data_IF_261950933031
#
_entry.id   IF_261950933031
#
_cell.length_a   1.000
_cell.length_b   1.000
_cell.length_c   1.000
_cell.angle_alpha   90.00
_cell.angle_beta   90.00
_cell.angle_gamma   90.00
#
_symmetry.space_group_name_H-M   'P 1'
#
loop_
_entity.id
_entity.type
_entity.pdbx_description
1 polymer ?
#
# COMPACT_ATOMS: atom_id res chain seq x y z
N UNK A 1 -11.22 -21.07 -4.05
CA UNK A 1 -10.01 -20.50 -5.02
C UNK A 1 -8.61 -21.52 -4.73
N UNK A 2 -7.95 -21.94 -5.05
CA UNK A 2 -6.66 -21.91 -4.40
C UNK A 2 -5.84 -20.91 -4.87
N UNK A 3 -5.26 -20.77 -3.52
CA UNK A 3 -4.13 -19.43 -3.90
C UNK A 3 -2.81 -20.12 -3.97
N UNK A 4 -2.16 -19.61 -5.48
CA UNK A 4 -1.27 -20.35 -5.76
C UNK A 4 0.20 -20.15 -4.89
N UNK A 5 0.60 -19.24 -4.18
CA UNK A 5 1.35 -19.04 -3.04
C UNK A 5 1.12 -20.24 -2.21
N UNK A 6 1.70 -21.15 -1.46
CA UNK A 6 1.98 -22.06 -0.45
C UNK A 6 1.95 -21.31 0.39
N UNK A 7 0.96 -21.70 1.51
CA UNK A 7 1.54 -21.12 3.29
C UNK A 7 3.14 -21.03 3.20
N UNK A 8 3.12 -20.43 4.64
CA UNK A 8 4.56 -20.15 5.53
C UNK A 8 4.70 -21.41 5.96
N UNK A 9 3.83 -22.53 6.33
CA UNK A 9 4.09 -23.78 6.99
C UNK A 9 4.77 -24.56 6.28
N UNK A 10 4.81 -24.27 4.91
CA UNK A 10 5.94 -24.85 4.25
C UNK A 10 7.25 -24.60 3.92
N UNK A 11 7.48 -23.31 4.55
CA UNK A 11 8.98 -22.37 4.11
C UNK A 11 9.42 -22.10 5.35
N UNK A 12 10.27 -21.08 5.14
CA UNK A 12 11.41 -20.28 6.10
C UNK A 12 11.11 -19.42 6.27
N UNK A 13 10.26 -18.63 5.47
CA UNK A 13 9.78 -16.82 5.70
C UNK A 13 8.61 -16.70 5.56
N UNK A 14 8.01 -15.21 5.54
CA UNK A 14 7.11 -14.46 5.57
C UNK A 14 7.22 -13.69 4.83
N UNK A 15 6.79 -13.33 3.76
CA UNK A 15 6.70 -12.49 2.58
C UNK A 15 5.77 -11.31 2.82
N UNK A 16 6.19 -10.13 2.64
CA UNK A 16 5.12 -9.04 3.19
C UNK A 16 5.51 -7.60 1.83
N UNK A 17 4.47 -7.42 0.99
CA UNK A 17 4.58 -6.17 0.22
C UNK A 17 3.36 -5.14 1.19
N UNK A 18 4.24 -3.71 1.22
CA UNK A 18 3.17 -2.57 1.70
C UNK A 18 3.60 -1.67 1.14
N UNK A 19 2.23 -1.21 0.51
CA UNK A 19 1.89 0.32 -0.11
C UNK A 19 1.77 1.27 0.43
N UNK A 20 2.43 2.20 0.43
CA UNK A 20 1.65 3.40 0.89
C UNK A 20 0.82 4.16 0.03
N UNK A 21 -0.09 5.26 0.72
CA UNK A 21 -1.04 6.04 0.11
C UNK A 21 -0.49 7.75 -0.27
N UNK A 22 -1.35 7.57 -1.12
CA UNK A 22 -1.06 9.35 -1.51
C UNK A 22 -1.33 9.60 -3.09
N UNK A 23 -2.45 9.09 -3.23
CA UNK A 23 -3.03 9.58 -4.50
C UNK A 23 -2.04 9.00 -5.96
N UNK A 24 -2.54 10.31 -6.96
CA UNK A 24 -1.40 10.37 -7.85
C UNK A 24 -0.24 9.58 -8.17
N UNK A 25 0.80 10.16 -6.74
CA UNK A 25 2.28 9.62 -6.66
C UNK A 25 2.39 8.50 -7.07
N UNK A 26 1.47 7.37 -6.20
CA UNK A 26 1.19 5.97 -6.56
C UNK A 26 1.62 5.86 -7.68
N UNK A 27 1.79 6.00 -9.02
CA UNK A 27 2.54 6.31 -10.01
C UNK A 27 3.64 6.07 -9.89
N UNK A 28 4.52 6.12 -8.76
CA UNK A 28 6.09 6.03 -8.44
C UNK A 28 6.22 4.52 -8.05
N UNK A 29 5.09 3.89 -7.24
CA UNK A 29 5.48 2.90 -6.34
C UNK A 29 5.29 1.85 -7.83
N UNK A 30 4.22 2.18 -8.62
CA UNK A 30 3.71 1.46 -9.85
C UNK A 30 4.89 1.13 -10.47
N UNK A 31 6.04 1.71 -10.67
CA UNK A 31 7.38 2.17 -11.40
C UNK A 31 7.72 0.47 -11.18
N UNK A 32 8.12 0.94 -9.51
CA UNK A 32 8.71 -0.06 -9.07
C UNK A 32 8.42 -1.60 -8.72
N UNK A 33 6.92 -1.54 -8.80
CA UNK A 33 6.49 -2.92 -8.52
C UNK A 33 6.61 -3.73 -10.08
N UNK A 34 6.48 -2.86 -11.00
CA UNK A 34 6.84 -3.83 -12.52
C UNK A 34 7.87 -4.14 -12.58
N UNK A 35 8.96 -3.08 -12.08
CA UNK A 35 10.59 -3.85 -12.09
C UNK A 35 10.76 -5.14 -11.31
N UNK A 36 10.05 -5.36 -10.07
CA UNK A 36 10.08 -6.37 -9.30
C UNK A 36 9.51 -7.48 -9.95
N UNK A 37 8.17 -7.21 -10.23
CA UNK A 37 7.79 -8.43 -11.02
C UNK A 37 8.44 -8.69 -12.78
N UNK A 38 9.16 -8.04 -12.91
CA UNK A 38 9.86 -8.20 -14.24
C UNK A 38 10.81 -8.87 -13.68
N UNK A 39 12.10 -8.85 -12.63
CA UNK A 39 12.78 -9.58 -11.52
C UNK A 39 12.24 -10.93 -11.56
N UNK A 40 11.17 -11.35 -10.73
CA UNK A 40 10.57 -12.74 -10.52
C UNK A 40 10.09 -13.51 -12.02
N UNK A 41 9.77 -12.91 -12.63
CA UNK A 41 9.57 -13.50 -13.84
C UNK A 41 10.85 -13.91 -15.08
N UNK A 42 12.01 -13.40 -15.13
CA UNK A 42 13.17 -13.35 -15.76
C UNK A 42 13.90 -14.58 -14.49
N UNK A 43 13.78 -14.47 -12.92
CA UNK A 43 14.37 -15.27 -12.59
C UNK A 43 13.80 -16.58 -12.33
N UNK A 44 12.44 -17.08 -12.22
CA UNK A 44 11.62 -18.20 -12.70
C UNK A 44 11.66 -18.66 -14.11
N UNK A 45 11.77 -17.58 -14.93
CA UNK A 45 11.59 -17.82 -16.50
C UNK A 45 10.39 -18.49 -16.84
N UNK A 46 9.45 -17.74 -16.54
CA UNK A 46 8.19 -17.58 -16.24
C UNK A 46 7.29 -16.45 -16.31
N UNK A 47 6.93 -15.91 -17.36
CA UNK A 47 6.15 -14.61 -17.59
C UNK A 47 4.70 -14.48 -17.14
N UNK A 48 4.29 -15.92 -16.74
CA UNK A 48 2.78 -15.68 -15.68
C UNK A 48 2.73 -15.30 -14.82
N UNK A 49 3.68 -15.53 -14.29
CA UNK A 49 4.07 -15.12 -12.53
C UNK A 49 3.26 -13.42 -12.29
N UNK A 50 2.77 -13.74 -11.23
CA UNK A 50 2.47 -12.35 -10.49
C UNK A 50 3.07 -11.81 -9.13
N UNK A 51 3.18 -10.86 -8.78
CA UNK A 51 3.78 -10.15 -7.08
C UNK A 51 2.76 -11.66 -6.22
N UNK A 52 1.48 -11.67 -6.46
CA UNK A 52 0.23 -12.54 -5.40
C UNK A 52 0.75 -13.70 -5.35
N UNK A 53 2.01 -14.47 -6.20
CA UNK A 53 2.12 -15.85 -6.31
C UNK A 53 3.41 -16.08 -4.87
N UNK A 54 4.01 -14.79 -4.85
CA UNK A 54 5.27 -14.50 -4.02
C UNK A 54 4.91 -13.92 -3.15
N UNK A 55 3.97 -12.85 -2.31
CA UNK A 55 3.81 -12.70 -1.02
C UNK A 55 2.46 -13.10 -0.25
N UNK A 56 2.93 -13.46 1.20
CA UNK A 56 1.75 -13.93 1.71
C UNK A 56 0.97 -12.60 1.82
N UNK A 57 1.60 -11.92 2.13
CA UNK A 57 0.70 -10.01 2.21
C UNK A 57 1.16 -9.27 1.48
N UNK A 58 -0.52 -8.50 0.72
CA UNK A 58 -0.05 -7.28 0.17
C UNK A 58 -0.86 -6.22 1.46
N UNK A 59 -0.17 -5.37 1.59
CA UNK A 59 -0.59 -4.57 2.56
C UNK A 59 -1.04 -3.18 1.67
N UNK A 60 -2.11 -2.60 1.64
CA UNK A 60 -1.80 -0.86 0.82
C UNK A 60 -3.11 -0.54 1.22
N UNK A 61 -2.68 1.47 1.82
CA UNK A 61 -3.71 2.04 2.05
C UNK A 61 -3.83 3.52 0.78
N UNK A 62 -5.09 3.19 0.92
CA UNK A 62 -5.46 4.76 -0.35
C UNK A 62 -5.48 3.48 -1.51
N UNK A 63 -4.20 5.20 -2.88
CA UNK A 63 -4.08 4.49 -3.33
C UNK A 63 -3.28 2.94 -3.89
N UNK A 64 -2.13 2.50 -2.49
CA UNK A 64 -1.66 1.34 -2.58
C UNK A 64 -2.71 0.38 -2.18
N UNK A 65 -3.98 0.64 -1.22
CA UNK A 65 -5.49 -0.13 -1.36
C UNK A 65 -5.99 -0.90 -2.83
N UNK A 66 -5.53 0.74 -3.52
CA UNK A 66 -6.43 0.32 -4.76
C UNK A 66 -5.21 -0.48 -5.31
N UNK A 67 -3.80 -0.51 -5.62
CA UNK A 67 -2.93 -1.45 -6.41
C UNK A 67 -3.00 -2.88 -5.47
N UNK A 68 -3.28 -2.74 -4.62
CA UNK A 68 -3.34 -3.96 -3.34
C UNK A 68 -4.83 -5.22 -4.29
N UNK A 69 -6.07 -4.21 -4.29
CA UNK A 69 -6.71 -4.58 -5.38
C UNK A 69 -6.90 -5.20 -6.44
N UNK A 70 -6.23 -4.52 -7.63
CA UNK A 70 -5.53 -4.90 -8.79
C UNK A 70 -5.04 -6.22 -9.27
N UNK A 71 -3.55 -6.38 -7.70
CA UNK A 71 -2.85 -7.47 -7.74
C UNK A 71 -3.14 -8.67 -7.11
N UNK A 72 -4.66 -8.38 -6.94
CA UNK A 72 -4.96 -9.12 -5.73
C UNK A 72 -6.35 -9.74 -6.05
N UNK A 73 -7.16 -9.25 -6.95
CA UNK A 73 -8.46 -9.46 -7.26
C UNK A 73 -8.32 -10.61 -8.44
N UNK A 74 -8.80 -11.76 -8.34
CA UNK A 74 -9.39 -12.62 -9.57
C UNK A 74 -9.97 -11.54 -10.66
N UNK A 75 -9.11 -12.79 -11.91
CA UNK A 75 -10.02 -12.59 -12.73
C UNK A 75 -11.01 -13.83 -13.55
N UNK A 76 -11.21 -14.50 -14.44
CA UNK A 76 -11.92 -15.54 -14.85
C UNK A 76 -10.98 -16.82 -15.08
N UNK A 77 -9.80 -16.39 -14.78
CA UNK A 77 -8.88 -17.87 -15.31
C UNK A 77 -7.89 -17.83 -13.93
N UNK A 78 -8.42 -17.01 -12.69
CA UNK A 78 -8.14 -17.42 -11.33
C UNK A 78 -6.71 -16.34 -11.19
N UNK A 79 -6.17 -15.60 -11.85
CA UNK A 79 -4.97 -14.89 -12.34
C UNK A 79 -5.58 -13.45 -11.57
N UNK A 80 -4.29 -13.04 -10.97
CA UNK A 80 -4.52 -10.91 -10.61
C UNK A 80 -5.37 -10.13 -12.11
N UNK A 81 -6.37 -9.50 -11.86
CA UNK A 81 -6.38 -8.52 -12.37
C UNK A 81 -5.56 -7.95 -13.79
N UNK A 82 -4.27 -7.55 -12.98
CA UNK A 82 -3.37 -6.55 -13.99
C UNK A 82 -1.73 -6.89 -12.59
N UNK A 83 -1.17 -7.41 -13.88
CA UNK A 83 -0.12 -7.48 -13.72
C UNK A 83 0.80 -6.15 -13.36
N UNK A 84 1.58 -6.19 -12.87
CA UNK A 84 2.36 -5.12 -11.99
C UNK A 84 3.16 -3.84 -13.31
N UNK A 85 3.37 -4.27 -14.13
CA UNK A 85 3.17 -3.18 -15.55
C UNK A 85 2.43 -2.60 -15.77
N UNK A 86 1.06 -2.84 -15.55
CA UNK A 86 -0.52 -2.48 -16.63
C UNK A 86 -0.48 -1.16 -15.05
N UNK A 87 -0.02 -1.03 -14.23
CA UNK A 87 -0.56 0.03 -12.91
C UNK A 87 0.20 1.42 -12.75
N UNK A 88 0.82 1.37 -13.83
CA UNK A 88 1.29 3.06 -14.40
C UNK A 88 0.40 3.48 -15.53
N UNK A 89 0.22 2.60 -16.66
CA UNK A 89 -0.65 2.98 -17.62
C UNK A 89 -1.43 3.18 -17.00
N UNK A 90 -2.33 2.55 -16.17
CA UNK A 90 -3.99 2.89 -15.69
C UNK A 90 -3.88 3.91 -14.77
N UNK A 91 -3.05 4.79 -13.80
CA UNK A 91 -3.35 6.12 -13.40
C UNK A 91 -3.24 6.93 -14.65
N UNK A 92 -2.28 6.94 -15.53
CA UNK A 92 -1.68 8.02 -16.32
C UNK A 92 -3.26 8.16 -17.23
N UNK A 93 -3.98 7.34 -17.21
CA UNK A 93 -5.62 7.20 -17.81
C UNK A 93 -6.65 7.44 -16.98
N UNK A 94 -6.55 6.88 -15.87
CA UNK A 94 -7.81 7.40 -14.83
C UNK A 94 -7.69 8.18 -13.75
N UNK A 95 -6.69 9.06 -13.31
CA UNK A 95 -5.96 9.69 -13.30
C UNK A 95 -6.79 11.37 -13.37
N UNK A 96 -6.31 11.82 -14.38
CA UNK A 96 -7.16 12.66 -15.17
C UNK A 96 -8.92 13.13 -14.70
N UNK A 97 -9.34 11.56 -14.90
CA UNK A 97 -11.15 11.58 -15.08
C UNK A 97 -11.58 11.25 -13.53
N UNK A 98 -10.70 10.65 -12.49
CA UNK A 98 -11.39 10.21 -11.28
C UNK A 98 -10.84 11.97 -10.83
N UNK A 99 -9.96 12.87 -11.04
CA UNK A 99 -9.79 14.11 -10.36
C UNK A 99 -10.07 14.86 -11.45
N UNK A 100 -11.22 14.89 -12.28
CA UNK A 100 -11.66 15.74 -13.26
C UNK A 100 -12.88 16.81 -12.18
N UNK A 101 -12.53 17.98 -12.37
CA UNK A 101 -13.81 19.36 -12.38
C UNK A 101 -13.24 20.23 -11.04
N UNK A 102 -12.02 19.98 -10.56
CA UNK A 102 -11.24 21.10 -9.75
C UNK A 102 -10.58 21.88 -10.89
N UNK A 103 -10.80 23.28 -11.32
CA UNK A 103 -9.70 24.21 -11.79
C UNK A 103 -9.80 25.32 -10.74
N UNK A 104 -8.05 25.88 -10.53
CA UNK A 104 -8.04 26.92 -9.53
C UNK A 104 -8.80 28.02 -10.28
N UNK A 105 -9.17 28.32 -11.11
CA UNK A 105 -10.23 29.64 -11.38
C UNK A 105 -11.52 29.30 -11.26
N UNK A 106 -12.08 27.83 -10.92
CA UNK A 106 -13.58 28.02 -10.34
C UNK A 106 -13.82 28.43 -9.01
N UNK A 107 -14.98 29.90 -9.12
CA UNK A 107 -15.06 30.26 -8.31
C UNK A 107 -16.05 29.62 -6.60
N UNK A 108 -15.95 28.33 -7.13
CA UNK A 108 -16.13 27.00 -6.09
C UNK A 108 -14.96 26.97 -5.10
N UNK A 109 -13.58 27.21 -5.18
CA UNK A 109 -12.35 27.32 -4.27
C UNK A 109 -13.10 27.44 -2.41
N UNK A 110 -13.91 28.36 -2.38
CA UNK A 110 -14.83 29.13 -1.25
C UNK A 110 -15.82 27.86 -0.80
N UNK A 111 -16.36 26.76 -1.77
CA UNK A 111 -16.92 25.68 -1.53
C UNK A 111 -16.28 24.77 -1.25
N UNK A 112 -15.18 24.51 -1.38
CA UNK A 112 -14.10 23.49 -0.78
C UNK A 112 -14.14 23.48 0.59
N UNK A 113 -14.34 24.55 1.16
CA UNK A 113 -13.98 24.78 2.71
C UNK A 113 -15.51 24.07 3.44
N UNK A 114 -16.75 24.16 2.81
CA UNK A 114 -17.80 23.05 2.64
C UNK A 114 -18.34 21.72 1.88
N UNK A 115 -17.52 21.96 0.92
CA UNK A 115 -18.06 20.41 0.55
C UNK A 115 -16.10 19.73 -0.12
N UNK A 116 -15.79 18.35 -0.40
CA UNK A 116 -14.83 17.37 -0.41
C UNK A 116 -14.57 18.19 -2.07
N UNK A 117 -13.33 17.99 -2.33
CA UNK A 117 -12.84 19.13 -3.81
C UNK A 117 -13.37 18.05 -4.87
N UNK A 118 -13.55 16.43 -4.98
CA UNK A 118 -14.17 15.47 -6.00
C UNK A 118 -15.22 15.14 -5.42
N UNK A 119 -16.28 14.81 -6.23
CA UNK A 119 -17.41 13.94 -5.62
C UNK A 119 -17.07 12.68 -5.83
N UNK A 120 -16.28 12.05 -6.22
CA UNK A 120 -15.51 10.46 -6.08
C UNK A 120 -16.62 9.68 -7.11
N UNK A 121 -17.62 10.06 -7.92
CA UNK A 121 -18.41 9.40 -8.48
C UNK A 121 -18.25 8.69 -9.92
N UNK A 122 -16.70 9.23 -10.35
CA UNK A 122 -15.98 8.29 -11.71
C UNK A 122 -15.59 7.44 -10.99
N UNK A 123 -14.83 7.62 -9.70
CA UNK A 123 -13.74 6.30 -9.10
C UNK A 123 -14.83 5.25 -8.70
N UNK A 124 -16.24 5.60 -7.73
CA UNK A 124 -16.70 4.88 -7.40
C UNK A 124 -17.60 3.58 -8.64
N UNK A 125 -17.71 4.60 -9.81
CA UNK A 125 -17.95 3.43 -10.57
C UNK A 125 -16.80 2.82 -11.39
N UNK A 126 -15.79 3.03 -11.40
CA UNK A 126 -14.55 2.13 -12.53
C UNK A 126 -14.15 1.12 -11.06
N UNK A 127 -14.17 1.16 -9.99
CA UNK A 127 -13.77 0.25 -8.91
C UNK A 127 -15.55 -0.65 -8.90
N UNK A 128 -16.36 0.08 -9.35
CA UNK A 128 -17.29 -1.15 -9.31
C UNK A 128 -17.43 -1.79 -10.82
N UNK A 129 -16.95 -1.33 -12.09
CA UNK A 129 -16.51 -2.36 -13.31
C UNK A 129 -15.67 -3.09 -12.87
N UNK A 130 -14.55 -2.74 -12.48
CA UNK A 130 -13.52 -3.56 -12.21
C UNK A 130 -13.41 -4.48 -11.50
N UNK A 131 -14.03 -4.00 -10.48
CA UNK A 131 -14.17 -5.48 -9.24
C UNK A 131 -15.22 -5.95 -9.17
N UNK A 132 -16.03 -5.41 -9.47
CA UNK A 132 -17.33 -6.09 -9.86
C UNK A 132 -17.98 -6.90 -8.50
N UNK A 133 -18.41 -7.74 -8.18
CA UNK A 133 -19.01 -8.31 -7.07
C UNK A 133 -17.68 -9.30 -6.00
N UNK A 134 -16.49 -9.09 -6.22
CA UNK A 134 -15.55 -9.48 -5.62
C UNK A 134 -15.71 -9.53 -4.43
N UNK A 135 -15.32 -9.76 -3.55
CA UNK A 135 -15.03 -9.73 -1.89
C UNK A 135 -13.74 -10.16 -1.30
N UNK A 136 -13.49 -9.27 -0.50
CA UNK A 136 -12.31 -9.53 0.23
C UNK A 136 -11.52 -11.10 0.39
N UNK A 137 -12.69 -12.30 0.96
CA UNK A 137 -11.81 -13.76 0.70
C UNK A 137 -11.85 -14.02 -0.52
N UNK A 138 -11.90 -13.49 -1.72
CA UNK A 138 -11.72 -13.94 -2.99
C UNK A 138 -10.56 -13.48 -3.26
N UNK A 139 -9.78 -13.01 -2.90
CA UNK A 139 -8.15 -11.92 -3.42
C UNK A 139 -7.27 -13.85 -3.19
N UNK A 140 -6.64 -13.68 -3.96
CA UNK A 140 -5.59 -14.54 -4.78
C UNK A 140 -4.39 -14.63 -3.50
N UNK A 141 -4.19 -13.96 -2.73
CA UNK A 141 -3.23 -13.57 -1.16
C UNK A 141 -4.15 -13.04 -0.16
N UNK A 142 -3.36 -12.97 0.62
CA UNK A 142 -4.02 -12.21 2.22
C UNK A 142 -4.19 -11.10 2.10
N UNK A 143 -5.03 -10.11 2.03
CA UNK A 143 -4.44 -8.50 1.79
C UNK A 143 -4.86 -7.67 3.13
N UNK A 144 -4.43 -6.70 3.24
CA UNK A 144 -4.68 -5.83 4.67
C UNK A 144 -4.78 -4.27 3.92
N UNK A 145 -5.83 -3.84 4.54
CA UNK A 145 -6.38 -2.87 3.61
C UNK A 145 -6.92 -1.80 4.87
N UNK A 146 -6.18 -0.75 4.94
CA UNK A 146 -6.63 -0.05 6.43
C UNK A 146 -7.88 1.02 6.22
N UNK A 147 -8.71 1.54 6.58
CA UNK A 147 -9.75 2.52 6.68
C UNK A 147 -9.86 3.23 8.11
N UNK A 148 -10.65 4.44 8.13
CA UNK A 148 -11.21 4.85 9.50
C UNK A 148 -12.50 4.72 9.19
N UNK A 149 -13.31 4.56 10.83
CA UNK A 149 -14.38 4.76 10.74
C UNK A 149 -15.10 5.62 11.59
N UNK A 150 -15.02 6.59 11.39
CA UNK A 150 -16.00 8.31 11.65
C UNK A 150 -16.94 7.88 12.47
N UNK A 151 -17.86 6.84 12.29
CA UNK A 151 -18.43 6.73 13.15
C UNK A 151 -18.48 6.35 14.29
N UNK A 152 -17.74 5.71 14.58
CA UNK A 152 -16.94 4.71 15.37
C UNK A 152 -15.71 5.18 16.23
N UNK A 153 -15.41 6.23 15.34
CA UNK A 153 -14.11 7.12 15.54
C UNK A 153 -13.04 6.12 15.86
N UNK A 154 -12.57 4.89 15.24
CA UNK A 154 -11.41 4.06 14.99
C UNK A 154 -10.75 3.46 13.90
N UNK A 155 -10.12 2.49 13.98
CA UNK A 155 -9.28 1.96 12.56
C UNK A 155 -10.32 0.96 12.44
N UNK A 156 -10.75 0.63 11.18
CA UNK A 156 -11.36 -0.67 10.58
C UNK A 156 -10.01 -1.13 9.40
N UNK A 157 -9.54 -2.32 9.97
CA UNK A 157 -8.63 -3.17 9.51
C UNK A 157 -9.31 -4.21 7.96
N UNK A 158 -9.59 -3.89 7.10
CA UNK A 158 -10.18 -5.27 6.21
C UNK A 158 -8.70 -6.11 5.96
N UNK A 159 -9.05 -7.44 6.02
CA UNK A 159 -8.29 -8.28 6.07
C UNK A 159 -8.52 -9.85 5.24
N UNK A 160 -8.18 -10.02 4.37
CA UNK A 160 -8.72 -11.20 3.62
C UNK A 160 -8.93 -13.01 5.16
N UNK A 161 -7.96 -12.27 5.90
CA UNK A 161 -7.83 -13.79 6.88
C UNK A 161 -8.86 -13.55 8.14
N UNK A 162 -8.59 -12.06 8.45
CA UNK A 162 -9.76 -11.54 9.55
C UNK A 162 -11.26 -12.00 9.09
N UNK A 163 -11.61 -10.97 7.78
CA UNK A 163 -12.84 -11.87 6.93
C UNK A 163 -13.54 -13.58 7.34
N UNK A 164 -12.30 -14.34 7.56
CA UNK A 164 -12.38 -15.67 7.39
C UNK A 164 -12.96 -16.15 8.97
N UNK A 165 -12.42 -15.37 10.14
CA UNK A 165 -12.79 -15.41 11.39
C UNK A 165 -13.83 -14.51 11.56
N UNK A 166 -14.21 -13.42 10.75
CA UNK A 166 -14.81 -11.99 11.46
C UNK A 166 -16.00 -12.04 9.83
N UNK A 167 -16.88 -13.27 9.34
CA UNK A 167 -17.77 -12.75 7.77
C UNK A 167 -18.26 -10.99 7.69
N UNK A 168 -18.66 -10.46 8.80
CA UNK A 168 -19.06 -9.22 8.92
C UNK A 168 -18.10 -7.97 8.41
N UNK A 169 -16.71 -8.51 7.72
CA UNK A 169 -15.58 -7.93 7.63
C UNK A 169 -15.40 -8.35 6.06
N UNK A 170 -16.03 -9.45 5.49
CA UNK A 170 -16.06 -9.62 4.24
C UNK A 170 -16.95 -9.44 2.63
N UNK A 171 -16.33 -7.96 3.04
CA UNK A 171 -17.07 -6.60 2.08
C UNK A 171 -16.65 -7.10 0.91
N UNK A 172 -17.07 -6.24 -0.29
CA UNK A 172 -16.88 -5.80 -1.80
C UNK A 172 -15.77 -5.42 -1.48
N UNK A 173 -14.51 -5.90 -2.41
CA UNK A 173 -13.39 -5.17 -2.48
C UNK A 173 -13.39 -3.32 -2.96
N UNK A 174 -14.57 -3.09 -3.74
CA UNK A 174 -14.88 -1.85 -3.99
C UNK A 174 -14.89 -0.82 -3.45
N UNK A 175 -16.11 -1.59 -2.09
CA UNK A 175 -16.45 -0.98 -1.16
C UNK A 175 -15.34 -0.82 -0.24
N UNK A 176 -14.34 -1.08 -0.10
CA UNK A 176 -13.14 -1.51 0.50
C UNK A 176 -12.33 0.00 -0.16
N UNK A 177 -12.10 -0.16 -1.30
CA UNK A 177 -11.06 0.04 -2.02
C UNK A 177 -11.79 2.06 -2.41
N UNK A 178 -13.29 2.54 -2.55
CA UNK A 178 -13.47 3.41 -2.04
C UNK A 178 -13.24 4.01 -0.94
N UNK A 179 -13.49 3.40 0.38
CA UNK A 179 -13.30 3.58 1.75
C UNK A 179 -11.78 4.00 1.90
N UNK A 180 -11.14 3.11 1.76
CA UNK A 180 -9.28 3.35 1.93
C UNK A 180 -8.88 4.54 1.22
N UNK A 181 -9.38 5.09 0.03
CA UNK A 181 -8.92 6.14 -0.71
C UNK A 181 -9.77 7.42 -0.22
N UNK A 182 -10.92 7.18 0.39
CA UNK A 182 -11.87 8.76 0.48
C UNK A 182 -11.11 9.44 1.71
N UNK A 183 -10.13 10.65 0.78
CA UNK A 183 -9.27 11.09 1.63
C UNK A 183 -9.91 12.70 2.21
N UNK A 184 -9.95 12.85 3.44
CA UNK A 184 -10.49 13.91 4.05
C UNK A 184 -9.83 15.16 3.40
N UNK A 185 -10.95 15.98 2.76
CA UNK A 185 -10.75 17.25 2.08
C UNK A 185 -10.98 16.92 0.64
N UNK A 186 -10.56 15.75 -0.02
CA UNK A 186 -10.45 15.49 -1.50
C UNK A 186 -11.70 14.52 -1.71
N UNK A 187 -12.23 14.02 -0.94
CA UNK A 187 -13.32 12.65 -1.60
C UNK A 187 -14.08 12.41 -0.26
N UNK A 188 -15.71 12.39 -1.00
CA UNK A 188 -16.65 11.98 0.49
C UNK A 188 -16.37 10.89 1.24
N UNK A 189 -16.65 10.72 2.33
CA UNK A 189 -16.75 9.70 2.83
C UNK A 189 -17.64 8.95 2.43
N UNK A 190 -17.50 7.23 3.14
CA UNK A 190 -18.03 5.95 2.23
C UNK A 190 -18.58 5.35 3.34
N UNK A 191 -20.05 4.94 3.05
CA UNK A 191 -20.74 4.72 3.48
C UNK A 191 -21.69 2.95 3.26
N UNK A 192 -21.31 1.83 3.82
CA UNK A 192 -22.00 0.96 2.92
C UNK A 192 -22.02 -0.51 4.43
N UNK A 193 -22.93 -1.38 3.81
CA UNK A 193 -23.75 -1.46 3.13
C UNK A 193 -24.88 -0.56 3.26
N UNK A 194 -26.09 0.04 2.45
CA UNK A 194 -27.26 0.81 2.65
C UNK A 194 -28.14 0.14 3.46
N UNK A 195 -28.04 -0.76 4.02
CA UNK A 195 -28.90 -1.39 4.69
C UNK A 195 -28.45 -2.04 6.08
N UNK A 196 -29.33 -1.44 6.91
CA UNK A 196 -28.88 -1.38 9.31
C UNK A 196 -29.02 -2.84 9.13
N UNK A 197 -29.86 -4.11 8.48
CA UNK A 197 -29.52 -5.43 8.98
C UNK A 197 -28.28 -5.32 9.04
N UNK A 198 -27.22 -5.57 8.61
CA UNK A 198 -25.80 -5.81 8.48
C UNK A 198 -24.85 -4.32 9.59
N UNK A 199 -23.58 -5.21 9.45
CA UNK A 199 -23.04 -4.17 9.97
C UNK A 199 -22.21 -2.80 8.87
N UNK A 200 -22.77 -1.84 9.53
CA UNK A 200 -22.85 -0.64 8.61
C UNK A 200 -21.58 -0.28 8.66
N UNK A 201 -20.67 0.52 7.62
CA UNK A 201 -19.06 1.44 7.43
C UNK A 201 -19.68 2.53 7.53
N UNK A 202 -18.64 3.66 7.99
CA UNK A 202 -19.06 5.04 7.69
C UNK A 202 -17.40 5.81 7.78
N UNK A 203 -16.72 5.30 5.98
CA UNK A 203 -15.48 4.71 6.00
C UNK A 203 -14.65 5.94 5.24
N UNK A 204 -13.92 6.49 5.86
CA UNK A 204 -12.74 7.83 5.66
C UNK A 204 -11.16 6.77 4.75
N UNK A 205 -10.48 7.59 4.56
CA UNK A 205 -8.91 6.78 3.94
C UNK A 205 -8.05 6.39 4.73
N UNK A 206 -7.86 5.59 5.12
CA UNK A 206 -6.96 4.38 5.81
C UNK A 206 -5.49 5.26 5.84
N UNK A 207 -5.15 6.66 5.50
CA UNK A 207 -3.71 7.30 5.53
C UNK A 207 -3.77 8.34 6.47
N UNK A 208 -5.18 8.01 7.48
CA UNK A 208 -5.37 9.19 8.36
C UNK A 208 -5.17 8.27 9.77
N UNK A 209 -4.85 6.74 9.84
CA UNK A 209 -4.41 5.75 10.65
C UNK A 209 -3.02 5.10 10.62
N UNK A 210 -2.90 4.72 9.04
CA UNK A 210 -1.80 3.95 8.81
C UNK A 210 -1.12 4.36 7.42
N UNK A 211 -0.84 5.88 6.98
CA UNK A 211 -0.65 6.02 5.61
C UNK A 211 0.95 4.61 5.27
N UNK A 212 1.67 4.50 5.52
CA UNK A 212 2.69 3.24 5.69
C UNK A 212 1.65 2.07 6.11
N UNK A 213 1.22 1.46 6.00
CA UNK A 213 0.61 -0.29 6.19
C UNK A 213 1.47 -1.34 6.63
N UNK A 214 3.19 -0.75 6.82
CA UNK A 214 4.26 -2.14 7.23
C UNK A 214 3.61 -2.55 8.27
N UNK A 215 3.53 -2.32 9.44
CA UNK A 215 3.57 -2.52 10.48
C UNK A 215 1.89 -3.24 10.67
N UNK A 216 0.94 -2.66 10.00
CA UNK A 216 -0.25 -3.43 9.71
C UNK A 216 -0.23 -4.69 9.17
N UNK A 217 0.78 -4.69 7.93
CA UNK A 217 0.60 -6.12 7.34
C UNK A 217 1.28 -7.01 8.14
N UNK A 218 2.54 -6.62 9.11
CA UNK A 218 3.36 -7.09 9.69
C UNK A 218 2.14 -8.03 11.00
N UNK A 219 1.78 -7.16 11.87
CA UNK A 219 1.12 -8.03 12.66
C UNK A 219 -0.11 -8.11 12.61
N UNK A 220 -1.22 -8.04 11.16
CA UNK A 220 -1.75 -9.02 10.58
C UNK A 220 -1.37 -10.78 10.62
N UNK A 221 0.08 -10.66 10.52
CA UNK A 221 0.20 -12.25 10.76
C UNK A 221 0.74 -12.80 12.01
N UNK A 222 1.66 -11.63 12.62
CA UNK A 222 1.29 -11.93 13.79
C UNK A 222 -0.43 -12.56 14.33
N UNK A 223 -0.73 -11.81 14.39
CA UNK A 223 -2.20 -12.21 14.35
C UNK A 223 -2.82 -13.41 13.94
N UNK A 224 -2.71 -13.99 12.89
CA UNK A 224 -2.48 -15.10 12.48
C UNK A 224 -1.71 -16.36 13.33
N UNK A 225 -1.03 -16.04 13.50
CA UNK A 225 0.08 -17.20 14.50
C UNK A 225 -0.26 -17.25 15.98
N UNK A 226 -1.07 -15.86 16.42
CA UNK A 226 -1.68 -16.26 17.77
C UNK A 226 -3.02 -16.93 18.11
N UNK A 227 -3.70 -16.76 16.83
CA UNK A 227 -5.07 -17.77 16.59
C UNK A 227 -4.47 -19.46 16.27
N UNK A 228 -3.79 -19.68 16.03
CA UNK A 228 -3.17 -20.80 15.60
C UNK A 228 -3.61 -21.17 14.13
N UNK A 229 -3.60 -20.20 13.25
CA UNK A 229 -4.16 -20.72 12.32
C UNK A 229 -3.44 -21.53 11.51
N UNK A 230 -3.74 -22.28 10.62
CA UNK A 230 -2.51 -23.64 10.02
C UNK A 230 -2.52 -23.15 9.24
N UNK A 231 -2.01 -22.46 8.39
CA UNK A 231 -1.07 -21.52 7.49
C UNK A 231 0.16 -21.06 8.49
N UNK A 232 0.16 -20.93 9.19
CA UNK A 232 1.63 -20.76 10.30
C UNK A 232 1.77 -21.20 11.31
N UNK A 233 1.87 -22.95 11.06
CA UNK A 233 2.13 -23.57 11.74
C UNK A 233 3.90 -23.83 11.95
N UNK A 234 4.60 -23.66 12.68
CA UNK A 234 5.64 -23.46 13.01
C UNK A 234 6.50 -22.28 13.34
N UNK A 235 5.47 -21.25 13.27
CA UNK A 235 5.87 -19.84 13.11
C UNK A 235 5.57 -19.12 14.34
N UNK A 236 6.01 -18.42 14.80
CA UNK A 236 6.04 -17.69 16.34
C UNK A 236 5.84 -16.38 16.06
N UNK A 237 4.87 -15.42 17.07
CA UNK A 237 4.09 -15.06 16.46
C UNK A 237 5.05 -13.24 16.38
N UNK A 238 5.90 -13.08 16.80
CA UNK A 238 7.25 -11.89 17.51
C UNK A 238 8.32 -12.64 16.17
N UNK A 239 7.86 -13.55 15.57
CA UNK A 239 9.32 -14.44 14.71
C UNK A 239 9.83 -13.35 13.30
N UNK A 240 9.91 -11.96 14.21
CA UNK A 240 10.04 -10.63 12.73
C UNK A 240 11.37 -11.03 11.80
N UNK A 241 12.27 -11.41 12.50
CA UNK A 241 13.39 -12.33 11.52
C UNK A 241 13.51 -13.24 10.53
N UNK A 242 12.50 -14.06 10.60
CA UNK A 242 12.00 -14.60 9.79
C UNK A 242 11.29 -13.60 8.52
N UNK A 243 10.90 -12.61 8.30
CA UNK A 243 9.70 -11.94 7.78
C UNK A 243 10.80 -10.97 6.70
N UNK A 244 10.34 -11.58 5.48
CA UNK A 244 10.67 -10.12 4.36
C UNK A 244 9.78 -9.47 3.94
N UNK A 245 10.28 -7.84 3.90
CA UNK A 245 9.38 -6.81 4.38
C UNK A 245 9.75 -6.22 2.50
N UNK A 246 9.34 -5.89 1.83
CA UNK A 246 9.21 -4.70 0.79
C UNK A 246 8.21 -3.39 1.18
N UNK A 247 8.67 -2.47 1.08
CA UNK A 247 7.71 -1.44 1.67
C UNK A 247 8.50 -0.20 0.69
N UNK A 248 7.19 0.37 -0.04
CA UNK A 248 7.24 1.16 -1.44
C UNK A 248 6.43 2.15 -0.28
N UNK A 249 6.75 3.50 -1.16
CA UNK A 249 5.97 4.28 -0.29
C UNK A 249 5.98 5.43 -1.73
N UNK A 250 5.18 6.46 -2.12
CA UNK A 250 4.94 7.28 -2.74
C UNK A 250 5.66 8.66 -2.88
N UNK A 251 6.49 8.87 -2.12
CA UNK A 251 7.08 10.23 -2.28
C UNK A 251 6.80 11.22 -1.35
N UNK A 252 7.76 11.85 -0.52
CA UNK A 252 6.94 13.27 0.40
C UNK A 252 7.90 14.53 -0.26
N UNK A 253 7.27 15.58 0.02
CA UNK A 253 8.28 16.82 -0.22
C UNK A 253 8.76 17.14 1.18
N UNK A 254 9.29 16.54 1.95
CA UNK A 254 10.07 16.72 3.65
C UNK A 254 11.15 18.22 3.24
N UNK A 255 11.76 17.83 1.88
CA UNK A 255 13.12 18.59 2.06
C UNK A 255 12.31 20.14 1.57
N UNK A 256 11.03 20.55 1.27
CA UNK A 256 10.46 21.96 0.47
C UNK A 256 10.78 22.73 2.31
N UNK A 257 10.09 22.18 3.40
CA UNK A 257 10.23 23.01 4.65
C UNK A 257 9.30 24.22 4.50
N UNK A 258 8.38 23.62 3.90
CA UNK A 258 6.95 24.48 3.61
C UNK A 258 6.13 25.36 4.89
N UNK A 259 6.74 24.62 6.44
CA UNK A 259 6.02 25.46 7.00
C UNK A 259 7.07 25.80 8.39
N UNK A 260 7.35 26.79 8.74
CA UNK A 260 8.04 26.74 10.43
C UNK A 260 6.98 27.77 11.26
N UNK A 261 7.38 27.05 12.55
CA UNK A 261 6.65 27.47 13.60
C UNK A 261 6.13 29.30 13.99
N UNK A 262 7.09 30.17 13.38
CA UNK A 262 6.70 31.45 13.37
C UNK A 262 5.99 31.86 12.19
N UNK A 263 5.65 31.05 11.28
CA UNK A 263 4.69 31.05 10.73
C UNK A 263 3.22 30.82 11.10
N UNK A 264 3.31 29.22 11.25
CA UNK A 264 1.93 28.65 12.00
C UNK A 264 1.67 29.61 13.38
N UNK A 265 2.22 30.33 14.06
CA UNK A 265 1.90 30.67 15.23
C UNK A 265 0.74 31.72 15.26
N UNK A 266 0.53 32.35 13.85
CA UNK A 266 -0.15 33.25 13.40
C UNK A 266 -1.64 32.37 12.66
N UNK A 267 -1.55 30.90 12.96
CA UNK A 267 -2.65 30.47 12.09
C UNK A 267 -3.68 30.60 12.11
N UNK A 268 -4.74 30.40 12.10
CA UNK A 268 -5.90 29.93 12.56
C UNK A 268 -6.47 28.99 11.71
N UNK A 269 -7.95 28.31 12.06
CA UNK A 269 -8.65 27.33 11.40
C UNK A 269 -8.31 26.90 10.09
N UNK A 270 -8.33 28.28 9.02
CA UNK A 270 -8.24 28.40 8.06
C UNK A 270 -6.88 27.35 7.58
N UNK A 271 -5.66 28.20 8.14
CA UNK A 271 -4.36 27.96 7.63
C UNK A 271 -4.17 26.61 7.91
N UNK A 272 -5.01 26.11 8.70
CA UNK A 272 -3.99 24.73 9.40
C UNK A 272 -5.23 23.77 8.48
N UNK A 273 -6.42 23.93 8.06
CA UNK A 273 -7.13 23.65 6.91
C UNK A 273 -6.31 23.30 5.50
N UNK A 274 -6.27 24.25 5.28
CA UNK A 274 -5.74 24.39 4.21
C UNK A 274 -4.73 26.14 3.99
N UNK A 275 -3.66 26.01 3.63
CA UNK A 275 -2.69 26.71 3.08
C UNK A 275 -2.48 27.07 2.14
N UNK A 276 -2.96 28.27 1.54
CA UNK A 276 -3.64 29.44 0.62
C UNK A 276 -2.21 29.54 -0.12
N UNK A 277 -0.82 29.67 0.49
CA UNK A 277 0.65 29.78 0.16
C UNK A 277 1.28 29.05 -0.73
N UNK A 278 1.12 27.70 -0.24
CA UNK A 278 1.71 26.58 -0.56
C UNK A 278 1.02 25.14 -1.40
N UNK A 279 -0.84 26.04 -1.50
CA UNK A 279 -1.31 24.79 -1.73
C UNK A 279 -1.67 23.42 -1.10
N UNK A 280 -1.73 23.64 0.26
CA UNK A 280 -1.76 22.49 1.00
C UNK A 280 -2.81 22.17 2.05
N UNK A 281 -2.63 21.02 2.77
CA UNK A 281 -3.49 20.61 3.67
C UNK A 281 -2.77 20.49 4.79
N UNK A 282 -2.11 21.88 5.06
CA UNK A 282 -1.20 21.12 6.47
C UNK A 282 -1.18 20.02 7.69
N UNK A 283 -2.39 20.25 8.37
CA UNK A 283 -2.88 19.14 9.22
C UNK A 283 -2.92 17.60 8.21
N UNK A 284 -3.58 17.59 6.99
CA UNK A 284 -3.20 16.18 6.55
C UNK A 284 -1.97 15.57 6.07
N UNK A 285 -0.95 16.43 5.77
CA UNK A 285 0.28 15.90 5.72
C UNK A 285 1.07 15.90 6.42
N UNK A 286 1.41 16.63 7.73
CA UNK A 286 2.03 16.26 9.33
C UNK A 286 1.01 14.75 9.30
N UNK A 287 -0.35 14.91 9.65
CA UNK A 287 -0.77 13.14 9.71
C UNK A 287 -0.23 11.82 9.08
N UNK A 288 0.12 12.23 7.72
CA UNK A 288 0.62 11.46 6.69
C UNK A 288 2.17 11.18 6.90
N UNK A 289 3.07 11.86 7.11
CA UNK A 289 4.16 12.53 7.49
C UNK A 289 4.40 12.13 8.58
N UNK A 290 3.70 12.08 9.44
CA UNK A 290 3.89 11.44 11.27
C UNK A 290 3.82 10.10 11.11
N UNK A 291 2.53 9.64 10.37
CA UNK A 291 2.11 7.99 10.17
C UNK A 291 3.04 7.09 9.58
N UNK A 292 3.94 7.61 8.12
CA UNK A 292 5.18 7.05 7.83
C UNK A 292 6.52 7.08 8.85
N UNK A 293 6.66 8.74 9.30
CA UNK A 293 8.13 8.87 10.05
C UNK A 293 7.82 7.63 11.16
N UNK A 294 7.00 6.98 12.02
CA UNK A 294 6.97 6.14 12.78
C UNK A 294 6.55 4.80 12.61
N UNK A 295 6.19 4.23 11.52
CA UNK A 295 6.35 3.34 10.91
C UNK A 295 7.49 2.93 10.57
N UNK A 296 8.29 3.41 10.04
CA UNK A 296 9.33 3.89 9.73
C UNK A 296 10.47 3.75 10.44
N UNK A 297 11.03 4.40 11.56
CA UNK A 297 11.51 4.18 12.90
C UNK A 297 11.07 2.96 13.55
N UNK A 298 9.78 2.71 14.04
CA UNK A 298 9.80 0.92 14.53
C UNK A 298 10.11 0.20 13.97
N UNK A 299 10.13 -0.08 12.28
CA UNK A 299 10.00 -1.26 11.68
C UNK A 299 12.08 -1.38 11.40
N UNK A 300 12.98 0.02 11.48
CA UNK A 300 13.83 0.07 11.42
C UNK A 300 14.42 -0.27 12.77
N UNK A 301 14.00 0.17 13.90
CA UNK A 301 14.62 -0.41 15.07
C UNK A 301 14.07 -1.48 15.98
N UNK A 302 13.09 -2.13 15.32
CA UNK A 302 12.82 -4.31 14.95
C UNK A 302 13.32 -5.05 14.32
N UNK A 303 14.01 -4.41 13.23
CA UNK A 303 14.76 -5.48 12.51
C UNK A 303 16.08 -5.28 12.81
N UNK A 304 17.22 -4.24 13.26
CA UNK A 304 18.16 -4.20 13.66
C UNK A 304 18.18 -4.31 15.25
N UNK A 305 17.06 -4.56 15.97
CA UNK A 305 17.64 -5.25 16.79
C UNK A 305 17.16 -7.12 17.02
N UNK A 306 16.46 -7.03 15.97
CA UNK A 306 16.87 -8.88 15.34
C UNK A 306 17.94 -9.34 14.65
N UNK A 307 18.60 -8.38 14.01
CA UNK A 307 19.99 -8.33 13.57
C UNK A 307 19.79 -8.65 11.78
N UNK A 308 18.48 -8.49 11.62
CA UNK A 308 17.59 -8.76 10.02
C UNK A 308 17.61 -7.54 9.55
N UNK A 309 18.50 -6.40 9.13
CA UNK A 309 17.77 -5.53 8.73
C UNK A 309 18.23 -5.51 7.05
N UNK A 310 18.53 -6.16 6.41
CA UNK A 310 18.64 -6.94 5.09
C UNK A 310 17.52 -7.58 4.75
N UNK A 311 16.58 -7.83 5.90
CA UNK A 311 15.40 -8.41 5.15
C UNK A 311 13.97 -7.39 5.09
N UNK A 312 14.60 -6.25 5.52
CA UNK A 312 14.02 -4.87 5.10
C UNK A 312 14.12 -4.30 4.30
N UNK A 313 13.36 -3.54 2.98
CA UNK A 313 13.66 -2.98 2.22
C UNK A 313 12.54 -2.15 1.94
N UNK A 314 13.18 -0.18 2.40
CA UNK A 314 11.99 0.72 1.77
C UNK A 314 12.77 1.23 0.76
N UNK A 315 11.82 1.71 -0.17
CA UNK A 315 11.87 2.56 -1.69
C UNK A 315 10.78 3.34 -1.75
N UNK A 316 11.67 4.93 -1.32
CA UNK A 316 10.90 6.02 -1.35
C UNK A 316 11.80 7.12 -1.65
N UNK A 317 10.50 7.94 -2.32
CA UNK A 317 11.40 9.51 -2.59
C UNK A 317 11.16 10.46 -1.58
N UNK A 318 12.34 11.34 -0.55
CA UNK A 318 11.83 12.27 0.10
C UNK A 318 12.11 13.73 -0.64
N UNK A 319 12.43 13.81 -2.25
CA UNK A 319 12.68 15.35 -2.64
C UNK A 319 11.82 15.46 -3.64
N UNK A 320 10.70 14.64 -3.15
CA UNK A 320 9.61 16.00 -4.34
C UNK A 320 9.33 16.98 -4.04
N UNK A 321 9.53 18.01 -5.77
CA UNK A 321 9.41 19.28 -5.59
C UNK A 321 7.71 19.90 -6.32
N UNK A 322 6.93 21.01 -5.99
CA UNK A 322 6.77 21.52 -6.91
C UNK A 322 5.19 21.16 -6.50
N UNK A 323 4.67 20.83 -8.08
CA UNK A 323 3.38 19.82 -8.37
C UNK A 323 3.30 18.60 -7.85
N UNK A 324 4.50 17.80 -8.08
CA UNK A 324 5.04 16.48 -7.62
C UNK A 324 4.68 16.09 -6.30
N UNK A 325 4.66 17.09 -5.21
CA UNK A 325 3.84 16.96 -3.89
C UNK A 325 2.39 16.80 -3.96
N UNK A 326 1.35 16.75 -5.06
CA UNK A 326 0.02 17.31 -5.03
C UNK A 326 -0.49 15.66 -5.05
N UNK A 327 -1.43 15.10 -4.33
CA UNK A 327 -2.04 13.58 -4.47
C UNK A 327 -3.05 13.78 -5.51
N UNK A 328 -3.32 14.85 -6.06
CA UNK A 328 -4.34 14.77 -6.58
C UNK A 328 -4.27 15.90 -8.03
N UNK A 329 -2.90 16.13 -8.40
CA UNK A 329 -2.30 16.77 -9.60
C UNK A 329 -2.66 15.66 -10.93
N UNK A 330 -3.24 15.99 -11.62
CA UNK A 330 -3.42 14.61 -12.64
C UNK A 330 -3.18 15.45 -13.94
N UNK A 331 -1.88 16.50 -14.19
CA UNK A 331 -1.71 16.91 -15.32
C UNK A 331 -0.53 16.17 -16.14
N UNK A 332 -1.44 15.71 -16.86
CA UNK A 332 -0.21 14.97 -17.95
C UNK A 332 1.23 15.27 -17.82
N UNK A 333 2.05 16.55 -17.62
CA UNK A 333 3.00 16.33 -17.38
C UNK A 333 3.53 15.98 -15.87
N UNK A 334 2.72 16.30 -15.06
CA UNK A 334 2.62 16.11 -13.75
C UNK A 334 2.91 14.31 -13.56
N UNK A 335 2.05 14.08 -14.23
CA UNK A 335 1.86 12.52 -14.24
C UNK A 335 3.32 11.46 -14.81
N UNK A 336 3.92 12.27 -15.65
CA UNK A 336 4.71 11.90 -16.15
C UNK A 336 6.20 12.11 -15.92
N UNK A 337 6.09 13.08 -14.82
CA UNK A 337 6.80 13.69 -13.89
C UNK A 337 7.38 12.37 -12.66
N UNK A 338 5.97 11.95 -12.32
CA UNK A 338 5.82 11.23 -11.12
C UNK A 338 6.40 9.62 -11.53
N UNK A 339 6.41 9.23 -12.98
CA UNK A 339 7.10 8.38 -13.90
C UNK A 339 8.68 8.28 -13.49
N UNK A 340 8.44 9.62 -14.32
CA UNK A 340 10.38 9.64 -14.25
C UNK A 340 11.43 9.28 -12.66
N UNK A 341 9.95 10.24 -11.70
CA UNK A 341 11.30 9.72 -10.35
C UNK A 341 11.05 8.65 -9.74
N UNK A 342 9.94 7.65 -10.26
CA UNK A 342 10.07 6.38 -10.08
C UNK A 342 11.01 5.64 -10.67
N UNK A 343 11.43 5.75 -11.79
CA UNK A 343 12.53 5.43 -13.12
C UNK A 343 13.63 5.73 -11.94
N UNK A 344 14.27 7.01 -12.10
CA UNK A 344 15.53 7.36 -11.34
C UNK A 344 15.49 6.87 -9.73
N UNK A 345 14.49 6.27 -9.04
CA UNK A 345 14.45 5.52 -7.64
C UNK A 345 15.40 4.20 -8.23
N UNK A 346 14.92 4.06 -9.13
CA UNK A 346 15.36 2.46 -9.13
C UNK A 346 17.09 2.75 -9.49
N UNK A 347 17.81 3.38 -9.55
CA UNK A 347 19.25 3.82 -9.79
C UNK A 347 19.72 4.37 -8.79
N UNK A 348 18.81 4.64 -7.69
CA UNK A 348 19.49 5.42 -6.64
C UNK A 348 20.13 4.65 -5.48
N UNK A 349 20.60 4.77 -4.84
CA UNK A 349 21.59 4.21 -3.75
C UNK A 349 20.24 3.44 -2.61
N UNK A 350 20.37 2.48 -2.20
CA UNK A 350 18.95 1.81 -0.95
C UNK A 350 19.46 2.79 0.68
N UNK A 351 18.44 3.22 0.74
CA UNK A 351 18.40 4.29 2.10
C UNK A 351 17.94 3.65 3.02
N UNK A 352 18.56 3.84 3.94
CA UNK A 352 18.01 3.68 5.88
C UNK A 352 17.94 4.63 6.62
N UNK A 353 16.35 4.64 7.35
CA UNK A 353 16.47 5.84 8.53
C UNK A 353 17.44 5.56 9.12
N UNK A 354 18.21 7.12 9.98
CA UNK A 354 19.20 6.99 10.52
C UNK A 354 18.44 7.23 11.83
N UNK A 355 18.27 6.46 12.61
CA UNK A 355 17.22 6.05 13.56
C UNK A 355 17.31 7.64 14.98
N UNK A 356 18.45 8.48 15.15
CA UNK A 356 19.30 9.40 15.62
C UNK A 356 18.24 10.78 14.90
N UNK A 357 18.44 10.86 13.85
CA UNK A 357 18.36 12.26 13.27
C UNK A 357 17.09 12.16 12.63
N UNK A 358 16.24 10.98 12.24
CA UNK A 358 14.89 10.78 11.71
C UNK A 358 15.40 11.11 9.96
N UNK A 359 16.00 10.96 9.49
CA UNK A 359 16.36 11.50 7.82
C UNK A 359 17.42 9.97 6.84
N UNK A 360 16.56 9.48 5.99
CA UNK A 360 17.55 8.46 5.04
C UNK A 360 19.19 8.85 4.93
N UNK A 361 19.57 7.70 4.91
CA UNK A 361 21.15 8.09 4.41
C UNK A 361 21.04 6.72 3.61
N UNK A 362 22.40 6.85 2.71
CA UNK A 362 22.37 5.50 1.96
C UNK A 362 23.29 4.44 2.29
N UNK A 363 23.18 3.18 2.44
CA UNK A 363 23.89 2.78 3.14
C UNK A 363 24.89 2.29 2.27
N UNK A 364 26.12 1.89 3.39
CA UNK A 364 27.23 2.02 3.08
C UNK A 364 28.16 0.45 1.86
N UNK A 365 27.04 -0.09 1.36
CA UNK A 365 27.33 -1.21 0.55
C UNK A 365 27.15 -0.56 -0.81
N UNK A 366 27.25 0.93 -1.08
CA UNK A 366 26.97 0.97 -2.42
C UNK A 366 26.31 0.54 -3.18
N UNK A 367 24.89 -0.15 -3.35
CA UNK A 367 23.95 -1.17 -3.78
C UNK A 367 22.41 0.02 -4.54
N UNK A 368 22.22 0.27 -5.36
CA UNK A 368 21.04 0.47 -6.11
C UNK A 368 20.00 0.12 -5.73
N UNK A 369 18.38 0.47 -5.76
CA UNK A 369 17.30 0.15 -5.71
C UNK A 369 16.78 -1.20 -6.81
N UNK A 370 17.07 -0.93 -7.25
CA UNK A 370 17.07 -1.98 -8.98
C UNK A 370 17.78 -3.11 -8.17
N UNK A 371 19.60 -3.53 -7.60
CA UNK A 371 20.04 -4.65 -7.44
C UNK A 371 19.39 -4.98 -6.49
N UNK A 372 19.31 -4.53 -5.67
CA UNK A 372 18.81 -4.93 -4.14
C UNK A 372 17.26 -5.58 -4.42
N UNK A 373 16.29 -4.93 -5.32
CA UNK A 373 14.94 -5.78 -5.39
C UNK A 373 15.46 -7.17 -6.43
N UNK A 374 16.14 -7.03 -7.54
CA UNK A 374 16.54 -8.25 -7.89
C UNK A 374 17.02 -9.38 -6.61
N UNK A 375 17.67 -8.79 -5.58
CA UNK A 375 18.14 -9.60 -4.40
C UNK A 375 16.51 -10.19 -3.93
N UNK A 376 15.82 -9.59 -3.87
CA UNK A 376 14.63 -9.61 -3.12
C UNK A 376 13.98 -10.63 -3.66
N UNK A 377 13.83 -10.33 -5.02
CA UNK A 377 13.47 -11.46 -6.19
C UNK A 377 13.70 -12.47 -6.00
N UNK A 378 15.06 -12.61 -5.98
CA UNK A 378 15.67 -14.11 -5.97
C UNK A 378 15.36 -14.36 -4.52
N UNK A 379 15.28 -14.14 -3.37
CA UNK A 379 14.79 -15.03 -1.74
C UNK A 379 13.27 -15.22 -2.08
N UNK A 380 12.33 -14.07 -2.60
CA UNK A 380 11.14 -14.46 -2.73
C UNK A 380 10.81 -16.08 -4.37
N UNK A 381 11.57 -15.95 -4.96
CA UNK A 381 11.56 -17.48 -5.94
C UNK A 381 12.26 -18.65 -5.23
N UNK A 382 12.86 -18.30 -4.50
CA UNK A 382 13.57 -19.50 -3.38
C UNK A 382 12.76 -19.47 -2.82
N UNK A 383 12.28 -19.41 -1.95
CA UNK A 383 11.42 -19.64 -0.79
C UNK A 383 9.48 -19.82 -1.61
N UNK A 384 9.76 -19.54 -2.79
CA UNK A 384 8.52 -20.18 -3.30
C UNK A 384 8.70 -21.65 -3.63
N UNK A 385 9.88 -21.85 -4.33
CA UNK A 385 10.36 -23.20 -4.93
C UNK A 385 10.18 -23.95 -3.51
N UNK A 386 10.82 -23.77 -2.51
CA UNK A 386 10.86 -24.36 -1.60
C UNK A 386 9.72 -24.70 -0.74
N UNK A 387 8.73 -24.33 -0.58
CA UNK A 387 7.20 -24.26 -0.27
C UNK A 387 6.31 -24.88 -1.37
N UNK A 388 6.74 -25.31 -2.44
CA UNK A 388 6.19 -25.93 -3.34
C UNK A 388 6.92 -27.00 -3.44
N UNK A 389 8.62 -27.49 -3.13
CA UNK A 389 8.64 -29.15 -3.28
C UNK A 389 8.29 -29.48 -1.72
N UNK A 390 8.19 -28.88 -0.27
CA UNK A 390 7.72 -29.08 1.15
C UNK A 390 6.48 -29.59 0.54
N UNK A 391 5.47 -28.88 -0.23
CA UNK A 391 4.15 -29.36 -0.30
C UNK A 391 3.93 -30.85 -1.08
N UNK A 392 4.67 -31.00 -2.07
CA UNK A 392 3.83 -32.19 -2.82
C UNK A 392 5.11 -33.41 -2.12
N UNK A 393 6.25 -33.27 -1.36
CA UNK A 393 6.56 -34.01 -0.56
C UNK A 393 5.67 -34.75 0.68
N UNK A 394 4.74 -33.67 1.29
CA UNK A 394 4.06 -34.35 2.50
C UNK A 394 2.93 -34.67 1.60
N UNK A 395 2.36 -34.20 0.45
CA UNK A 395 1.17 -35.15 -0.04
C UNK A 395 1.74 -36.18 -0.46
N UNK A 396 2.76 -36.63 -1.05
CA UNK A 396 3.11 -38.16 -1.37
C UNK A 396 3.40 -39.11 -0.34
N UNK A 397 3.72 -38.51 0.83
CA UNK A 397 4.26 -39.06 1.40
C UNK A 397 2.57 -39.57 2.54
N UNK A 398 1.64 -38.67 2.81
CA UNK A 398 0.58 -39.05 3.38
C UNK A 398 -0.19 -39.75 2.01
N UNK A 399 -0.03 -40.13 1.13
CA UNK A 399 -0.69 -41.04 0.20
C UNK A 399 0.15 -42.45 0.10
N UNK A 400 0.98 -42.53 0.80
CA UNK A 400 1.67 -44.03 0.52
C UNK A 400 1.58 -44.42 2.17
N UNK A 401 0.73 -43.85 2.89
CA UNK A 401 0.43 -43.99 4.35
C UNK A 401 -1.14 -44.63 3.97
#
# INVERSE_FOLDING_TARGET
>A
MFKNNKPPKYGNLVTILSLDGGGVRGIIGGVILANLEKHLQEIDNDESVRLADYFDVIAGTSTGGLMTAMLTAPNDSGRPLYAAKDIVPFYLEESPKIFYGSKWWDPSALWALFRPKYNGEYLHTRLGEILGETKLDQTLTNVVIPTFDIKKLQPTIFSSYHASVDPSLNAKLSDICIGTSAAPFYLPPYKFPENDKMRTFNLIDGGVTANDPTLVGMTAMSRKSIIKHPDMDGFKPLEYEKYIVISIGTGSAKREEYYSAVEAAKWGFENWAYNWKHKTTPILDIIFESSRDMVQYHTSVLFQALESEDNYLRIDADTLKKDEVFMDDSETLNLENLKNIGEKLLDTNVMRMNLDTYTYEPIPKTVNNDQELKRFAKILSDERKLRNKTFHTMIDDSSNS
#
